data_IF_827114405962
#
_entry.id   IF_827114405962
#
_cell.length_a   1.000
_cell.length_b   1.000
_cell.length_c   1.000
_cell.angle_alpha   90.00
_cell.angle_beta   90.00
_cell.angle_gamma   90.00
#
_symmetry.space_group_name_H-M   'P 1'
#
loop_
_entity.id
_entity.type
_entity.pdbx_description
1 polymer ?
#
# COMPACT_ATOMS: atom_id res chain seq x y z
N UNK A 1 -8.88 35.68 -10.15
CA UNK A 1 -9.14 35.73 -8.83
C UNK A 1 -10.36 34.28 -8.73
N UNK A 2 -10.88 33.92 -9.07
CA UNK A 2 -12.07 32.95 -9.37
C UNK A 2 -11.58 31.41 -9.08
N UNK A 3 -10.35 31.14 -10.11
CA UNK A 3 -9.49 29.60 -10.01
C UNK A 3 -9.03 29.61 -8.94
N UNK A 4 -8.00 30.10 -7.73
CA UNK A 4 -7.33 30.03 -7.10
C UNK A 4 -8.39 29.37 -5.74
N UNK A 5 -9.64 29.87 -5.94
CA UNK A 5 -10.24 29.24 -4.65
C UNK A 5 -10.93 28.07 -4.81
N UNK A 6 -11.29 28.01 -6.42
CA UNK A 6 -11.42 26.08 -6.69
C UNK A 6 -10.79 25.40 -6.26
N UNK A 7 -9.34 24.87 -6.35
CA UNK A 7 -8.35 24.50 -6.46
C UNK A 7 -8.03 24.63 -5.10
N UNK A 8 -8.05 25.47 -4.56
CA UNK A 8 -8.09 25.74 -3.18
C UNK A 8 -9.21 24.43 -2.20
N UNK A 9 -10.35 24.53 -2.75
CA UNK A 9 -11.67 23.98 -2.29
C UNK A 9 -11.57 22.27 -2.59
N UNK A 10 -11.08 22.35 -3.64
CA UNK A 10 -10.69 20.83 -3.98
C UNK A 10 -9.60 20.12 -3.59
N UNK A 11 -8.66 20.89 -3.54
CA UNK A 11 -7.50 20.65 -2.53
C UNK A 11 -7.87 20.15 -0.71
N UNK A 12 -8.75 21.19 -0.26
CA UNK A 12 -9.40 20.45 0.93
C UNK A 12 -10.82 19.62 0.95
N UNK A 13 -11.42 19.52 0.05
CA UNK A 13 -11.50 18.27 -0.01
C UNK A 13 -11.12 17.23 -0.69
N UNK A 14 -10.34 17.28 -0.90
CA UNK A 14 -9.37 15.63 -0.68
C UNK A 14 -8.51 15.47 -0.03
N UNK A 15 -8.76 16.24 1.55
CA UNK A 15 -8.13 16.00 2.43
C UNK A 15 -9.05 15.22 3.55
N UNK A 16 -10.57 14.76 3.47
CA UNK A 16 -11.08 14.97 3.98
C UNK A 16 -11.84 12.94 4.00
N UNK A 17 -11.13 12.45 3.09
CA UNK A 17 -11.78 11.08 2.56
C UNK A 17 -10.64 10.12 3.77
N UNK A 18 -11.21 10.35 4.92
CA UNK A 18 -10.22 9.17 5.76
C UNK A 18 -10.98 7.81 5.65
N UNK A 19 -10.71 7.00 4.60
CA UNK A 19 -11.31 5.55 4.08
C UNK A 19 -10.98 5.16 6.00
N UNK A 20 -12.63 4.32 6.20
CA UNK A 20 -12.84 3.25 7.67
C UNK A 20 -11.31 2.06 7.16
N UNK A 21 -10.20 2.23 7.91
CA UNK A 21 -9.37 0.67 6.98
C UNK A 21 -10.08 -0.33 7.48
N UNK A 22 -10.89 -0.61 8.37
CA UNK A 22 -11.90 -1.97 9.50
C UNK A 22 -13.18 -2.41 8.03
N UNK A 23 -13.49 -1.33 7.53
CA UNK A 23 -14.76 -1.16 6.38
C UNK A 23 -14.14 -1.85 5.43
N UNK A 24 -12.97 -1.46 4.72
CA UNK A 24 -12.17 -1.62 3.73
C UNK A 24 -11.75 -3.25 3.51
N UNK A 25 -10.78 -3.42 4.25
CA UNK A 25 -10.11 -4.91 4.65
C UNK A 25 -11.59 -5.79 4.59
N UNK A 26 -12.65 -5.58 5.73
CA UNK A 26 -13.55 -6.33 5.48
C UNK A 26 -14.11 -7.24 4.36
N UNK A 27 -14.06 -5.89 3.25
CA UNK A 27 -15.16 -6.31 1.79
C UNK A 27 -13.96 -7.11 1.40
N UNK A 28 -13.16 -7.10 1.39
CA UNK A 28 -11.78 -7.90 0.75
C UNK A 28 -11.37 -9.64 1.19
N UNK A 29 -11.54 -9.45 2.72
CA UNK A 29 -11.46 -10.90 3.16
C UNK A 29 -12.28 -11.84 2.91
N UNK A 30 -11.96 -13.15 2.41
CA UNK A 30 -12.67 -13.75 2.11
C UNK A 30 -12.85 -14.91 3.39
N UNK A 31 -14.48 -15.36 3.48
CA UNK A 31 -14.60 -16.09 3.96
C UNK A 31 -15.38 -17.42 3.29
N UNK A 32 -15.04 -18.83 3.33
CA UNK A 32 -14.66 -19.45 4.86
C UNK A 32 -12.92 -19.18 5.12
N UNK A 33 -12.09 -19.13 4.09
CA UNK A 33 -10.53 -19.16 4.17
C UNK A 33 -10.07 -18.68 5.41
N UNK A 34 -10.55 -16.79 5.73
CA UNK A 34 -10.43 -16.21 6.55
C UNK A 34 -10.63 -16.63 7.96
N UNK A 35 -11.69 -17.61 8.28
CA UNK A 35 -12.00 -18.78 9.33
C UNK A 35 -10.63 -19.61 9.46
N UNK A 36 -10.68 -20.24 8.54
CA UNK A 36 -9.30 -21.66 8.28
C UNK A 36 -7.80 -20.64 8.57
N UNK A 37 -7.54 -19.86 8.31
CA UNK A 37 -6.39 -18.57 8.60
C UNK A 37 -6.14 -18.98 9.86
N UNK A 38 -7.77 -18.02 10.50
CA UNK A 38 -7.30 -17.56 12.06
C UNK A 38 -7.05 -18.89 12.61
N UNK A 39 -7.75 -19.59 12.49
CA UNK A 39 -8.10 -21.11 13.36
C UNK A 39 -6.43 -22.13 13.78
N UNK A 40 -5.84 -21.68 12.38
CA UNK A 40 -4.28 -22.26 12.45
C UNK A 40 -3.23 -21.34 12.95
N UNK A 41 -3.79 -19.88 12.93
CA UNK A 41 -2.80 -19.16 14.35
C UNK A 41 -3.33 -19.25 15.99
N UNK A 42 -4.34 -19.49 15.88
CA UNK A 42 -4.86 -19.87 16.94
C UNK A 42 -4.45 -21.07 17.55
N UNK A 43 -4.58 -22.57 16.79
CA UNK A 43 -4.07 -23.42 16.60
C UNK A 43 -2.28 -23.58 17.29
N UNK A 44 -1.67 -22.50 16.33
CA UNK A 44 0.02 -22.66 17.00
C UNK A 44 0.06 -21.98 17.93
N UNK A 45 -0.85 -21.09 17.99
CA UNK A 45 -0.77 -20.27 19.29
C UNK A 45 -1.34 -21.48 20.74
N UNK A 46 -1.84 -21.94 20.38
CA UNK A 46 -2.61 -22.81 21.41
C UNK A 46 -1.62 -24.16 21.45
N UNK A 47 -0.63 -24.31 20.96
CA UNK A 47 0.23 -25.53 20.83
C UNK A 47 -0.44 -26.81 20.62
N UNK A 48 -1.89 -26.46 19.49
CA UNK A 48 -2.36 -27.82 19.02
C UNK A 48 -2.00 -28.12 17.85
N UNK A 49 -0.71 -28.28 17.82
CA UNK A 49 0.07 -28.61 16.28
C UNK A 49 -0.43 -29.79 15.60
N UNK A 50 -0.87 -30.71 16.32
CA UNK A 50 -1.30 -32.10 15.28
C UNK A 50 -2.07 -31.46 14.34
N UNK A 51 -3.42 -30.42 14.92
CA UNK A 51 -4.41 -29.84 13.95
C UNK A 51 -3.68 -28.64 13.14
N UNK A 52 -3.19 -28.26 13.68
CA UNK A 52 -2.41 -27.00 12.72
C UNK A 52 -1.76 -27.92 11.30
N UNK A 53 -1.30 -28.84 11.76
CA UNK A 53 -0.47 -29.66 10.46
C UNK A 53 -1.31 -30.18 9.60
N UNK A 54 -2.87 -30.72 10.15
CA UNK A 54 -3.29 -31.17 9.29
C UNK A 54 -4.25 -30.34 8.20
N UNK A 55 -4.36 -29.11 8.75
CA UNK A 55 -4.51 -27.75 7.46
C UNK A 55 -3.19 -27.68 6.45
N UNK A 56 -1.72 -27.95 6.72
CA UNK A 56 -0.66 -27.46 5.76
C UNK A 56 -0.71 -28.67 4.51
N UNK A 57 -0.14 -28.34 3.86
CA UNK A 57 -0.50 -28.60 2.09
C UNK A 57 1.00 -29.82 2.70
N UNK A 58 1.22 -30.78 1.81
CA UNK A 58 1.50 -31.60 1.91
C UNK A 58 3.02 -31.33 2.29
N UNK A 59 3.66 -30.04 1.15
CA UNK A 59 4.86 -29.99 1.14
C UNK A 59 5.13 -28.79 2.40
N UNK A 60 4.54 -28.00 2.94
CA UNK A 60 4.83 -27.73 4.43
C UNK A 60 4.58 -28.58 5.41
N UNK A 61 3.97 -29.66 5.60
CA UNK A 61 3.49 -30.73 6.73
C UNK A 61 5.17 -31.57 6.62
N UNK A 62 5.88 -31.66 5.44
CA UNK A 62 7.14 -32.32 5.16
C UNK A 62 8.30 -31.41 6.06
N UNK A 63 8.00 -29.97 5.76
CA UNK A 63 9.15 -28.92 6.28
C UNK A 63 9.16 -28.55 7.88
N UNK A 64 7.96 -28.42 8.25
CA UNK A 64 7.37 -27.94 9.21
C UNK A 64 7.00 -28.89 10.30
N UNK A 65 8.21 -29.20 11.30
CA UNK A 65 7.84 -29.68 11.92
C UNK A 65 7.72 -29.52 13.73
N UNK A 66 7.01 -30.53 14.48
CA UNK A 66 5.96 -29.92 15.91
C UNK A 66 7.22 -29.36 16.48
N UNK A 67 8.22 -29.64 16.46
CA UNK A 67 9.75 -29.36 17.34
C UNK A 67 9.65 -27.88 16.91
N UNK A 68 9.73 -27.47 15.66
CA UNK A 68 10.01 -26.31 14.84
C UNK A 68 9.25 -25.21 15.44
N UNK A 69 7.35 -25.62 14.99
CA UNK A 69 6.39 -24.62 15.65
C UNK A 69 6.60 -24.81 16.96
N UNK A 70 6.38 -25.91 17.48
CA UNK A 70 6.50 -25.56 19.22
C UNK A 70 7.66 -24.31 19.84
N UNK A 71 8.97 -24.86 18.58
CA UNK A 71 10.27 -23.32 19.45
C UNK A 71 9.66 -21.88 18.77
N UNK A 72 9.40 -21.88 17.51
CA UNK A 72 8.73 -20.78 17.22
C UNK A 72 7.45 -19.87 18.28
N UNK A 73 6.74 -21.33 18.60
CA UNK A 73 5.67 -20.92 19.32
C UNK A 73 5.98 -20.26 20.61
N UNK A 74 6.88 -20.53 21.30
CA UNK A 74 7.20 -20.58 23.02
C UNK A 74 7.84 -18.96 22.87
N UNK A 75 8.06 -18.44 21.61
CA UNK A 75 8.34 -16.82 21.81
C UNK A 75 7.11 -16.38 21.85
N UNK A 76 5.82 -16.57 22.15
CA UNK A 76 4.32 -15.56 21.50
C UNK A 76 4.41 -15.07 23.10
N UNK A 77 3.71 -14.09 23.01
CA UNK A 77 2.70 -13.74 24.47
C UNK A 77 1.66 -15.14 24.90
N UNK A 78 1.60 -15.42 26.29
CA UNK A 78 0.43 -16.13 26.71
C UNK A 78 -0.63 -15.73 27.67
N UNK A 79 -1.67 -16.55 27.30
CA UNK A 79 -2.89 -15.68 27.88
C UNK A 79 -4.17 -15.68 26.71
N UNK A 80 -5.14 -15.01 26.44
CA UNK A 80 -5.96 -14.25 25.30
C UNK A 80 -5.68 -13.11 25.27
N UNK A 81 -5.48 -13.00 23.95
CA UNK A 81 -5.32 -11.61 23.17
C UNK A 81 -6.83 -10.42 23.66
N UNK A 82 -6.05 -9.70 24.04
CA UNK A 82 -7.10 -8.37 24.24
C UNK A 82 -8.44 -8.16 22.64
N UNK A 83 -7.74 -8.20 21.63
CA UNK A 83 -8.08 -7.65 20.44
C UNK A 83 -7.79 -8.81 19.27
N UNK A 84 -8.30 -9.21 18.81
CA UNK A 84 -7.86 -9.83 17.39
C UNK A 84 -8.77 -9.20 15.93
N UNK A 85 -8.01 -8.70 14.95
CA UNK A 85 -8.13 -7.77 13.62
C UNK A 85 -7.38 -8.71 12.20
N UNK A 86 -7.79 -8.53 11.62
CA UNK A 86 -7.39 -8.45 10.05
C UNK A 86 -6.91 -7.43 9.67
N UNK A 87 -5.34 -7.28 9.47
CA UNK A 87 -5.03 -6.08 9.10
C UNK A 87 -4.12 -5.93 7.81
N UNK A 88 -4.35 -7.36 7.06
CA UNK A 88 -4.08 -7.66 5.64
C UNK A 88 -4.89 -8.53 5.22
N UNK A 89 -5.65 -8.01 3.78
CA UNK A 89 -6.28 -9.23 3.20
C UNK A 89 -5.97 -8.92 1.09
N UNK A 90 -5.05 -10.04 0.94
CA UNK A 90 -4.41 -10.25 -0.64
C UNK A 90 -5.27 -11.18 -0.88
N UNK A 91 -5.93 -11.44 -2.48
CA UNK A 91 -6.23 -12.53 -3.01
C UNK A 91 -5.51 -12.16 -4.39
N UNK A 92 -4.71 -13.61 -4.55
CA UNK A 92 -4.04 -13.66 -5.74
C UNK A 92 -4.68 -14.92 -6.62
N UNK A 93 -5.23 -14.24 -7.76
CA UNK A 93 -6.28 -15.50 -8.78
C UNK A 93 -5.34 -15.72 -10.10
N UNK A 94 -4.39 -16.58 -10.15
CA UNK A 94 -3.43 -17.27 -11.33
C UNK A 94 -4.34 -18.81 -12.19
N UNK A 95 -4.17 -18.64 -13.17
CA UNK A 95 -4.50 -20.45 -13.66
C UNK A 95 -5.28 -21.30 -13.24
N UNK A 96 -6.71 -21.20 -12.63
CA UNK A 96 -7.31 -21.73 -11.70
C UNK A 96 -7.16 -21.61 -10.25
N UNK A 97 -5.94 -21.20 -9.82
CA UNK A 97 -5.60 -21.14 -8.60
C UNK A 97 -6.04 -20.12 -7.97
N UNK A 98 -6.18 -20.03 -6.60
CA UNK A 98 -6.42 -18.65 -6.00
C UNK A 98 -5.49 -18.91 -4.35
N UNK A 99 -4.64 -18.29 -4.38
CA UNK A 99 -3.71 -17.78 -3.13
C UNK A 99 -4.45 -16.60 -2.49
N UNK A 100 -4.84 -17.06 -1.13
CA UNK A 100 -4.69 -16.05 0.08
C UNK A 100 -4.09 -15.52 1.15
N UNK A 101 -3.36 -14.51 1.03
CA UNK A 101 -2.37 -13.68 2.19
C UNK A 101 -3.14 -12.85 3.21
N UNK A 102 -3.19 -13.62 4.14
CA UNK A 102 -4.42 -12.67 5.15
C UNK A 102 -3.48 -12.39 6.40
N UNK A 103 -3.93 -11.53 6.98
CA UNK A 103 -3.12 -10.80 8.18
C UNK A 103 -3.33 -10.21 9.43
N UNK A 104 -3.28 -11.49 10.14
CA UNK A 104 -3.65 -10.62 11.52
C UNK A 104 -2.92 -9.95 12.35
N UNK A 105 -3.13 -9.18 12.88
CA UNK A 105 -3.20 -8.51 14.47
C UNK A 105 -3.56 -9.25 15.61
N UNK A 106 -2.87 -9.32 16.45
CA UNK A 106 -3.34 -9.95 17.95
C UNK A 106 -2.96 -8.92 19.17
N UNK A 107 -3.59 -8.26 19.75
CA UNK A 107 -3.36 -6.95 20.97
C UNK A 107 -3.21 -8.13 22.63
N UNK A 108 -1.82 -8.20 22.64
CA UNK A 108 -1.78 -8.50 24.43
C UNK A 108 -1.24 -7.52 25.05
N UNK A 109 -0.75 -7.21 26.42
CA UNK A 109 -0.43 -6.33 26.96
C UNK A 109 0.79 -6.08 26.71
N UNK A 110 1.20 -4.81 26.34
CA UNK A 110 2.59 -4.16 25.33
C UNK A 110 3.18 -4.83 24.61
N UNK A 111 2.29 -6.34 24.03
CA UNK A 111 2.80 -6.44 22.46
C UNK A 111 1.70 -6.90 21.82
N UNK A 112 2.21 -6.69 20.36
CA UNK A 112 1.40 -7.02 19.39
C UNK A 112 1.95 -8.86 18.83
N UNK A 113 1.21 -9.47 18.44
CA UNK A 113 1.33 -10.46 17.53
C UNK A 113 0.81 -10.35 15.89
N UNK A 114 1.65 -10.11 14.90
CA UNK A 114 1.49 -9.99 13.66
C UNK A 114 1.54 -11.58 12.95
N UNK A 115 0.34 -12.38 12.70
CA UNK A 115 0.45 -13.57 11.88
C UNK A 115 0.07 -13.79 10.51
N UNK A 116 0.87 -13.51 9.44
CA UNK A 116 0.21 -13.89 8.13
C UNK A 116 0.18 -15.21 7.95
N UNK A 117 -0.81 -15.69 7.26
CA UNK A 117 -1.58 -17.12 6.61
C UNK A 117 -1.51 -16.78 5.18
N UNK A 118 -0.53 -17.81 4.48
CA UNK A 118 -0.78 -17.89 2.82
C UNK A 118 -1.55 -19.21 2.56
N UNK A 119 -2.60 -19.02 2.16
CA UNK A 119 -3.91 -20.41 1.86
C UNK A 119 -3.31 -20.37 0.37
N UNK A 120 -3.67 -21.55 0.13
CA UNK A 120 -3.68 -22.36 -1.43
C UNK A 120 -5.29 -22.54 -2.02
N UNK A 121 -5.55 -22.75 -2.89
CA UNK A 121 -6.94 -23.14 -3.70
C UNK A 121 -6.79 -23.48 -4.92
N UNK A 122 -7.24 -25.00 -5.20
CA UNK A 122 -6.63 -24.87 -6.16
C UNK A 122 -8.42 -25.66 -6.81
N UNK A 123 -8.59 -25.34 -7.98
CA UNK A 123 -10.27 -25.04 -8.25
C UNK A 123 -11.26 -25.47 -7.29
N UNK A 124 -11.84 -26.49 -6.93
CA UNK A 124 -13.17 -26.49 -6.27
C UNK A 124 -12.29 -27.38 -4.75
N UNK A 125 -11.29 -27.71 -4.57
CA UNK A 125 -10.53 -28.52 -3.45
C UNK A 125 -10.12 -27.51 -2.29
N UNK A 126 -10.51 -28.15 -1.24
CA UNK A 126 -10.82 -27.43 -0.04
C UNK A 126 -9.01 -26.35 0.20
N UNK A 127 -8.73 -25.31 0.70
CA UNK A 127 -7.44 -24.25 0.96
C UNK A 127 -7.25 -25.16 1.87
N UNK A 128 -5.34 -25.15 1.29
CA UNK A 128 -4.62 -25.91 2.52
C UNK A 128 -3.55 -24.62 2.58
N UNK A 129 -3.10 -24.51 4.03
CA UNK A 129 -1.88 -23.71 4.47
C UNK A 129 -0.68 -24.73 3.60
N UNK A 130 -0.15 -22.87 2.75
CA UNK A 130 1.38 -23.07 1.91
C UNK A 130 1.87 -22.30 2.99
N UNK A 131 2.24 -21.45 3.52
CA UNK A 131 2.59 -20.62 4.46
C UNK A 131 1.89 -20.36 5.81
N UNK A 132 3.15 -20.06 6.89
CA UNK A 132 2.70 -19.09 8.54
C UNK A 132 3.52 -18.71 8.44
N UNK A 133 4.06 -17.61 8.84
CA UNK A 133 4.91 -16.85 9.62
C UNK A 133 3.92 -15.56 10.70
N UNK A 134 4.94 -15.65 11.67
CA UNK A 134 4.57 -14.54 12.51
C UNK A 134 5.89 -13.96 13.10
N UNK A 135 5.35 -12.25 13.68
CA UNK A 135 6.56 -11.64 13.68
C UNK A 135 5.62 -10.56 15.33
N UNK A 136 6.84 -10.66 16.10
CA UNK A 136 6.31 -9.39 17.65
C UNK A 136 6.57 -8.66 17.57
N UNK A 137 5.90 -7.91 17.91
CA UNK A 137 6.05 -5.78 17.68
C UNK A 137 5.31 -5.38 19.26
N UNK A 138 6.24 -4.22 19.19
CA UNK A 138 6.35 -3.49 20.66
C UNK A 138 4.93 -2.11 20.24
N UNK A 139 4.37 -2.09 18.69
CA UNK A 139 3.30 -1.20 18.96
C UNK A 139 2.21 -2.20 17.94
N UNK A 140 1.27 -1.58 17.63
CA UNK A 140 0.31 -1.78 16.75
C UNK A 140 0.84 -1.64 15.44
N UNK A 141 0.73 -2.06 14.40
CA UNK A 141 0.90 -1.79 12.94
C UNK A 141 -0.20 -0.43 12.54
N UNK A 142 -0.71 0.07 12.95
CA UNK A 142 -1.44 1.48 12.85
C UNK A 142 -0.79 2.60 13.38
N UNK A 143 -0.22 2.06 14.49
CA UNK A 143 0.95 2.96 15.37
C UNK A 143 2.24 3.14 14.39
N UNK A 144 2.82 1.88 14.15
CA UNK A 144 4.04 1.78 13.65
C UNK A 144 3.92 2.88 11.72
N UNK A 145 2.49 2.31 10.93
CA UNK A 145 2.44 2.90 9.84
C UNK A 145 1.93 4.76 9.86
N UNK A 146 1.70 4.88 11.11
CA UNK A 146 0.86 6.17 10.77
C UNK A 146 1.85 6.95 10.55
N UNK A 147 0.94 8.11 9.60
CA UNK A 147 1.64 9.31 8.77
C UNK A 147 1.97 10.14 9.70
N UNK A 148 2.93 10.02 10.64
CA UNK A 148 3.12 11.01 11.18
C UNK A 148 4.81 11.73 10.41
N UNK A 149 4.69 13.26 11.53
CA UNK A 149 6.56 13.71 10.78
C UNK A 149 7.71 13.69 12.06
N UNK A 150 7.03 12.63 13.24
CA UNK A 150 7.75 12.77 14.31
C UNK A 150 8.90 11.34 13.83
N UNK A 151 10.28 12.35 13.74
CA UNK A 151 10.94 11.09 14.16
C UNK A 151 11.68 10.92 12.46
N UNK A 152 11.20 11.84 11.30
CA UNK A 152 11.23 12.15 10.14
C UNK A 152 12.43 12.96 9.67
N UNK A 153 13.79 12.10 8.81
CA UNK A 153 14.64 13.03 8.31
C UNK A 153 14.40 14.07 7.31
N UNK A 154 15.67 15.07 6.92
CA UNK A 154 15.16 15.85 5.57
C UNK A 154 14.71 14.61 4.11
N UNK A 155 15.28 13.88 3.99
CA UNK A 155 14.74 12.87 2.62
C UNK A 155 12.82 12.70 2.97
N UNK A 156 12.05 12.98 3.64
CA UNK A 156 10.66 12.54 4.05
C UNK A 156 10.12 14.17 3.52
N UNK A 157 10.66 14.94 3.95
CA UNK A 157 10.72 15.90 4.14
C UNK A 157 10.37 16.58 2.35
N UNK A 158 11.92 16.09 1.93
CA UNK A 158 11.90 16.89 0.50
C UNK A 158 11.00 16.06 -0.38
N UNK A 159 11.07 14.80 -0.30
CA UNK A 159 9.54 13.98 -1.02
C UNK A 159 8.87 14.25 -0.84
N UNK A 160 8.55 14.35 0.44
CA UNK A 160 6.81 15.33 0.46
C UNK A 160 6.55 16.80 -0.08
N UNK A 161 7.90 17.79 -0.08
CA UNK A 161 7.54 19.17 -1.04
C UNK A 161 7.38 18.77 -2.23
N UNK A 162 8.23 17.79 -2.85
CA UNK A 162 8.20 17.44 -4.21
C UNK A 162 7.03 16.50 -4.65
N UNK A 163 6.78 15.82 -3.78
CA UNK A 163 5.18 15.45 -3.98
C UNK A 163 3.92 16.24 -4.10
N UNK A 164 4.41 17.45 -3.33
CA UNK A 164 3.23 18.71 -3.40
C UNK A 164 3.31 19.37 -4.50
N UNK A 165 4.79 19.78 -4.62
CA UNK A 165 5.26 20.26 -6.05
C UNK A 165 4.47 19.96 -7.55
N UNK A 166 5.01 19.11 -8.12
CA UNK A 166 5.00 17.90 -8.81
C UNK A 166 3.48 18.87 -9.22
N UNK A 167 2.63 18.49 -8.59
CA UNK A 167 1.09 18.55 -8.99
C UNK A 167 0.52 19.92 -9.72
N UNK A 168 1.46 20.65 -8.29
CA UNK A 168 0.72 22.15 -8.69
C UNK A 168 1.17 23.04 -9.63
N UNK A 169 2.71 22.19 -10.01
CA UNK A 169 3.41 22.61 -11.69
C UNK A 169 2.65 21.98 -12.46
N UNK A 170 2.39 20.83 -12.65
CA UNK A 170 1.61 19.75 -13.83
C UNK A 170 0.10 21.01 -14.14
N UNK A 171 -0.76 21.26 -12.85
CA UNK A 171 -1.69 22.14 -13.05
C UNK A 171 -1.70 23.19 -13.55
N UNK A 172 -0.68 23.64 -13.01
CA UNK A 172 -0.56 25.48 -13.31
C UNK A 172 0.04 25.19 -14.94
N UNK A 173 0.56 24.27 -15.75
CA UNK A 173 1.78 24.03 -17.18
C UNK A 173 -0.08 23.98 -17.36
N UNK A 174 -0.72 23.34 -17.48
CA UNK A 174 -2.05 22.71 -17.98
C UNK A 174 -3.06 23.99 -17.70
N UNK A 175 -3.22 25.09 -16.88
CA UNK A 175 -3.93 25.44 -17.17
C UNK A 175 -3.78 26.92 -18.07
N UNK A 176 -2.31 27.07 -17.75
CA UNK A 176 -1.60 27.90 -19.26
C UNK A 176 -1.21 27.82 -19.80
N UNK A 177 -1.47 26.50 -20.71
CA UNK A 177 -1.89 25.74 -21.78
C UNK A 177 -2.69 25.83 -22.75
N UNK A 178 -3.78 25.26 -21.47
CA UNK A 178 -5.33 25.89 -21.86
C UNK A 178 -5.82 27.16 -22.18
N UNK A 179 -5.04 28.17 -21.89
CA UNK A 179 -4.94 29.66 -21.80
C UNK A 179 -4.52 30.00 -22.87
N UNK A 180 -3.18 29.19 -23.48
CA UNK A 180 -2.09 29.90 -24.51
C UNK A 180 -3.21 29.86 -25.82
N UNK A 181 -2.96 30.81 -27.01
CA UNK A 181 -3.23 30.40 -28.06
C UNK A 181 -2.60 29.40 -28.93
N UNK A 182 -2.49 27.96 -28.72
CA UNK A 182 -1.93 27.10 -29.37
C UNK A 182 -2.69 26.53 -30.72
N UNK A 183 -2.34 26.71 -32.07
CA UNK A 183 -2.89 26.52 -32.98
C UNK A 183 -3.25 24.93 -33.15
N UNK A 184 -2.27 24.19 -32.91
CA UNK A 184 -2.36 22.47 -33.35
C UNK A 184 -1.87 21.92 -32.28
N UNK A 185 -2.75 20.96 -32.06
CA UNK A 185 -2.80 19.82 -31.16
C UNK A 185 -2.75 19.94 -29.54
N UNK A 186 -3.47 21.69 -29.26
CA UNK A 186 -3.33 21.95 -27.97
C UNK A 186 -4.32 21.11 -26.89
N UNK A 187 -5.21 19.86 -26.97
CA UNK A 187 -5.20 18.89 -26.27
C UNK A 187 -4.34 18.23 -25.91
N UNK A 188 -3.60 17.54 -26.96
CA UNK A 188 -2.44 16.62 -26.59
C UNK A 188 -1.57 17.02 -25.79
N UNK A 189 -1.03 18.71 -25.92
CA UNK A 189 -0.45 19.19 -24.76
C UNK A 189 -0.77 19.65 -23.72
N UNK A 190 -1.84 19.60 -23.53
CA UNK A 190 -2.54 20.01 -22.28
C UNK A 190 -2.53 18.62 -21.54
N UNK A 191 -2.77 17.49 -21.90
CA UNK A 191 -2.55 16.39 -21.42
C UNK A 191 -1.26 15.94 -20.63
N UNK A 192 -0.58 16.17 -22.16
CA UNK A 192 1.53 15.89 -22.03
C UNK A 192 1.46 16.44 -20.31
N UNK A 193 1.69 17.88 -20.48
CA UNK A 193 1.83 18.88 -19.06
C UNK A 193 1.13 17.95 -17.78
N UNK A 194 0.38 17.21 -17.51
CA UNK A 194 -0.62 16.48 -16.35
C UNK A 194 0.29 14.87 -16.46
N UNK A 195 0.92 14.99 -17.40
CA UNK A 195 1.62 13.28 -17.28
C UNK A 195 3.68 13.48 -17.06
N UNK A 196 3.63 12.94 -15.32
CA UNK A 196 5.29 12.82 -15.70
C UNK A 196 5.65 11.24 -15.47
N UNK A 197 6.90 11.62 -15.89
CA UNK A 197 7.80 10.02 -16.09
C UNK A 197 8.77 9.94 -14.97
N UNK A 198 9.60 8.74 -15.13
CA UNK A 198 10.25 8.21 -14.27
C UNK A 198 9.88 8.20 -12.73
N UNK A 199 9.80 7.36 -11.93
CA UNK A 199 9.08 7.50 -10.75
C UNK A 199 9.76 7.43 -8.98
N UNK A 200 10.45 8.05 -8.26
CA UNK A 200 10.61 7.61 -7.22
C UNK A 200 10.13 7.80 -6.37
N UNK A 201 9.89 6.37 -5.53
CA UNK A 201 8.82 6.02 -4.12
C UNK A 201 9.79 6.40 -2.98
N UNK A 202 9.19 6.84 -1.96
CA UNK A 202 9.96 6.89 -0.47
C UNK A 202 8.69 6.04 0.12
N UNK A 203 9.18 4.96 0.78
CA UNK A 203 8.26 4.23 2.26
C UNK A 203 8.60 5.49 3.34
N UNK A 204 7.15 6.54 4.03
CA UNK A 204 7.15 7.27 4.70
C UNK A 204 7.56 6.25 6.16
N UNK A 205 7.79 5.10 6.12
CA UNK A 205 7.75 4.53 7.72
C UNK A 205 9.50 4.69 7.56
N UNK A 206 9.68 3.82 7.14
CA UNK A 206 11.32 3.45 7.14
C UNK A 206 12.31 4.53 6.02
N UNK A 207 11.75 5.57 5.32
CA UNK A 207 12.78 6.09 4.48
C UNK A 207 13.30 5.72 3.47
N UNK A 208 13.11 4.20 3.11
CA UNK A 208 13.50 3.34 1.86
C UNK A 208 13.16 4.02 0.53
N UNK A 209 13.96 4.17 -0.66
CA UNK A 209 13.66 4.68 -1.56
C UNK A 209 13.23 3.73 -2.60
N UNK A 210 12.74 3.83 -3.37
CA UNK A 210 12.41 2.60 -4.68
C UNK A 210 12.72 3.79 -6.43
N UNK A 211 13.21 3.13 -7.04
CA UNK A 211 13.47 3.90 -8.13
C UNK A 211 12.61 2.96 -9.61
N UNK A 212 11.92 3.89 -10.23
CA UNK A 212 11.39 3.19 -11.32
C UNK A 212 11.31 4.04 -12.19
N UNK A 213 12.47 3.77 -13.21
CA UNK A 213 12.98 4.55 -14.35
C UNK A 213 11.98 4.13 -15.71
N UNK A 214 11.42 3.62 -15.78
CA UNK A 214 9.76 3.84 -16.49
C UNK A 214 8.69 3.16 -16.20
N UNK A 215 8.43 4.86 -16.05
CA UNK A 215 6.98 4.51 -15.32
C UNK A 215 5.94 5.82 -16.01
N UNK A 216 5.02 5.93 -15.60
CA UNK A 216 3.92 6.77 -15.65
C UNK A 216 2.77 7.55 -14.80
N UNK A 217 2.85 9.00 -14.50
CA UNK A 217 2.60 8.96 -13.27
C UNK A 217 1.60 10.10 -13.74
N UNK A 218 0.14 10.76 -13.75
CA UNK A 218 -0.75 11.71 -13.34
C UNK A 218 -0.30 12.87 -12.42
N UNK A 219 -0.53 14.03 -12.56
CA UNK A 219 -0.32 15.17 -11.87
C UNK A 219 1.61 14.85 -11.00
N UNK A 220 2.15 13.94 -11.91
CA UNK A 220 3.83 13.55 -11.80
C UNK A 220 3.96 12.75 -10.17
N UNK A 221 3.10 13.15 -9.10
CA UNK A 221 2.84 12.27 -8.16
C UNK A 221 1.91 11.42 -7.48
N UNK A 222 2.24 10.79 -6.67
CA UNK A 222 0.96 9.74 -5.93
C UNK A 222 1.15 9.76 -4.33
N UNK A 223 0.07 9.34 -3.56
CA UNK A 223 0.35 9.03 -2.52
C UNK A 223 -0.60 7.78 -1.78
N UNK A 224 0.02 6.53 -1.70
CA UNK A 224 -1.07 5.77 -1.13
C UNK A 224 -0.79 4.74 0.05
N UNK A 225 -1.74 4.18 0.62
CA UNK A 225 -1.13 3.42 1.85
C UNK A 225 -1.74 2.10 1.77
N UNK A 226 -1.60 0.97 1.97
CA UNK A 226 -2.33 -0.33 1.78
C UNK A 226 -2.68 -0.37 3.53
N UNK A 227 -4.11 -0.87 3.54
CA UNK A 227 -4.56 -1.23 5.34
C UNK A 227 -3.95 -1.50 6.05
N UNK A 228 -3.41 -1.07 6.81
CA UNK A 228 -2.51 -0.88 8.18
C UNK A 228 -1.09 -0.41 7.58
N UNK A 229 -0.97 -0.60 6.34
CA UNK A 229 0.40 -0.39 6.13
C UNK A 229 1.07 1.35 5.62
N UNK A 230 2.61 1.30 5.60
CA UNK A 230 3.27 2.46 5.63
C UNK A 230 2.90 3.18 4.17
N UNK A 231 2.85 4.74 4.38
CA UNK A 231 2.50 5.45 3.10
C UNK A 231 3.91 5.48 2.61
N UNK A 232 3.26 5.18 1.14
CA UNK A 232 4.25 5.16 -0.06
C UNK A 232 3.86 6.87 -0.73
N UNK A 233 4.73 7.29 -0.73
CA UNK A 233 4.77 8.56 -1.73
C UNK A 233 5.76 8.41 -2.91
N UNK A 234 5.26 8.76 -4.13
CA UNK A 234 5.86 8.47 -5.48
C UNK A 234 5.45 9.90 -6.03
N UNK A 235 6.84 10.32 -6.28
CA UNK A 235 7.25 11.34 -7.51
C UNK A 235 7.74 11.22 -8.29
N UNK A 236 7.36 12.00 -9.83
CA UNK A 236 7.66 12.20 -11.24
C UNK A 236 7.90 13.09 -11.49
N UNK A 237 8.99 13.19 -12.60
CA UNK A 237 9.56 14.32 -13.23
C UNK A 237 7.76 14.93 -14.46
N UNK A 238 7.65 15.93 -14.08
CA UNK A 238 6.61 16.40 -14.73
C UNK A 238 7.09 17.22 -15.88
N UNK A 239 7.79 16.14 -16.61
CA UNK A 239 8.67 16.89 -18.24
C UNK A 239 7.61 17.08 -19.09
N UNK A 240 6.67 17.17 -19.14
CA UNK A 240 5.71 17.87 -20.23
C UNK A 240 4.98 19.21 -19.63
N UNK A 241 4.99 19.13 -18.57
CA UNK A 241 4.93 20.60 -18.04
C UNK A 241 6.18 21.67 -18.04
N UNK A 242 7.80 20.66 -17.47
CA UNK A 242 8.57 21.44 -17.85
C UNK A 242 8.68 21.90 -19.40
N UNK A 243 9.00 20.88 -20.38
CA UNK A 243 8.96 21.15 -21.81
C UNK A 243 8.07 22.58 -22.19
N UNK A 244 6.51 22.32 -22.05
CA UNK A 244 5.93 23.33 -22.23
C UNK A 244 6.11 25.11 -21.88
N UNK A 245 6.71 24.81 -20.43
CA UNK A 245 6.92 26.29 -20.29
C UNK A 245 7.76 27.09 -20.98
N UNK A 246 9.16 25.59 -21.33
CA UNK A 246 10.37 26.21 -22.45
C UNK A 246 9.87 26.53 -23.42
N UNK A 247 8.93 26.15 -24.12
CA UNK A 247 8.81 26.11 -25.52
C UNK A 247 7.36 26.63 -26.05
N UNK A 248 6.82 27.22 -25.06
CA UNK A 248 5.33 28.31 -24.73
C UNK A 248 5.22 29.25 -26.11
N UNK A 249 6.47 29.92 -26.21
CA UNK A 249 7.07 30.99 -27.15
C UNK A 249 6.57 30.68 -28.49
N UNK A 250 7.21 29.29 -28.79
CA UNK A 250 7.62 28.70 -29.94
C UNK A 250 6.36 27.76 -30.64
N UNK A 251 5.20 27.72 -29.43
CA UNK A 251 3.87 27.15 -29.83
C UNK A 251 3.10 28.19 -30.19
N UNK A 252 3.60 29.25 -29.97
CA UNK A 252 2.23 30.42 -30.45
C UNK A 252 3.10 30.82 -32.01
N UNK A 253 4.39 31.05 -32.11
CA UNK A 253 4.84 31.59 -33.15
C UNK A 253 4.93 30.42 -34.45
N UNK A 254 4.33 29.27 -34.48
CA UNK A 254 4.25 28.37 -35.63
C UNK A 254 3.36 28.50 -36.59
N UNK A 255 2.99 29.10 -37.97
CA UNK A 255 2.54 29.02 -38.81
C UNK A 255 1.93 27.70 -39.29
#
# INVERSE_FOLDING_TARGET
MKAGWIVLVLVLTLGLVGCNQDAMIAKFTPHPEAELAKQAVDDWRGGRLAALRGLFDPVLQDKATDAQLSEWAAGFPKGEPRSVKVVGANTHIWSGERRYDLTYEYEFEGKWLVANVVLRKHGDNQARIVGLHAQLFDRSLEQMNAFTFRGKGGLHFLMLFLAVMSPLVSIAACVTCIRTPIRRRKVLWALFTLVGVTTVHLNWTTGQLNFVPVSFQIFGASAFAPAYGPWTLGVSLPLGAIIFFFRRKALMARE
#
